data_IF_286544235679
#
_entry.id   IF_286544235679
#
_cell.length_a   1.000
_cell.length_b   1.000
_cell.length_c   1.000
_cell.angle_alpha   90.00
_cell.angle_beta   90.00
_cell.angle_gamma   90.00
#
_symmetry.space_group_name_H-M   'P 1'
#
loop_
_entity.id
_entity.type
_entity.pdbx_description
1 polymer ?
#
# COMPACT_ATOMS: atom_id res chain seq x y z
N UNK A 1 -1.75 22.26 6.77
CA UNK A 1 -1.77 20.67 7.52
C UNK A 1 -0.92 19.89 6.16
N UNK A 2 0.45 19.67 6.59
CA UNK A 2 1.08 18.69 5.31
C UNK A 2 2.14 17.44 6.35
N UNK A 3 1.14 16.66 6.79
CA UNK A 3 0.92 15.91 6.67
C UNK A 3 0.79 14.65 6.40
N UNK A 4 1.38 14.25 5.44
CA UNK A 4 1.12 12.66 4.84
C UNK A 4 1.63 11.39 6.02
N UNK A 5 0.80 10.42 6.31
CA UNK A 5 1.26 9.11 6.67
C UNK A 5 2.62 8.78 6.98
N UNK A 6 3.16 8.64 5.49
CA UNK A 6 4.38 8.52 5.42
C UNK A 6 5.67 9.16 5.72
N UNK A 7 5.29 9.94 6.33
CA UNK A 7 6.72 11.10 6.98
C UNK A 7 6.45 11.20 7.88
N UNK A 8 5.35 11.00 8.95
CA UNK A 8 5.16 10.42 10.09
C UNK A 8 5.90 9.02 10.50
N UNK A 9 5.27 8.25 10.02
CA UNK A 9 6.45 6.91 9.72
C UNK A 9 7.79 6.49 9.64
N UNK A 10 8.41 7.14 8.99
CA UNK A 10 9.22 7.21 8.70
C UNK A 10 10.36 8.11 9.57
N UNK A 11 9.48 9.41 10.62
CA UNK A 11 10.23 9.82 11.73
C UNK A 11 10.05 9.15 12.54
N UNK A 12 9.04 8.23 12.59
CA UNK A 12 9.08 7.53 13.60
C UNK A 12 10.15 5.92 13.69
N UNK A 13 10.63 5.81 12.68
CA UNK A 13 11.62 4.84 12.31
C UNK A 13 12.86 4.95 13.55
N UNK A 14 12.74 3.89 14.61
CA UNK A 14 14.56 3.68 15.30
C UNK A 14 15.61 4.07 14.46
N UNK A 15 16.66 4.65 14.44
CA UNK A 15 17.63 5.31 13.90
C UNK A 15 18.59 4.26 13.61
N UNK A 16 18.99 3.37 14.74
CA UNK A 16 19.55 2.13 15.20
C UNK A 16 18.70 1.26 14.79
N UNK A 17 17.68 0.98 13.92
CA UNK A 17 17.20 0.05 13.63
C UNK A 17 18.13 -1.45 13.18
N UNK A 18 19.32 -0.99 12.26
CA UNK A 18 19.73 -2.04 11.91
C UNK A 18 20.69 -3.23 13.02
N UNK A 19 21.29 -2.10 13.44
CA UNK A 19 22.13 -2.61 14.84
C UNK A 19 21.67 -2.97 15.71
N UNK A 20 19.93 -2.60 15.94
CA UNK A 20 19.32 -3.90 17.06
C UNK A 20 18.29 -4.93 16.28
N UNK A 21 18.16 -4.93 15.11
CA UNK A 21 17.95 -6.06 14.14
C UNK A 21 18.61 -7.46 14.44
N UNK A 22 20.37 -6.94 13.88
CA UNK A 22 21.43 -7.35 13.88
C UNK A 22 21.24 -8.68 14.75
N UNK A 23 21.70 -7.68 15.98
CA UNK A 23 21.65 -8.32 17.44
C UNK A 23 20.80 -9.14 17.47
N UNK A 24 19.54 -8.94 17.39
CA UNK A 24 18.37 -10.01 17.60
C UNK A 24 18.61 -11.08 17.20
N UNK A 25 19.12 -10.79 15.70
CA UNK A 25 19.17 -12.04 14.53
C UNK A 25 20.12 -13.06 14.86
N UNK A 26 21.13 -13.04 15.87
CA UNK A 26 22.66 -13.61 16.29
C UNK A 26 22.25 -14.55 17.14
N UNK A 27 20.80 -13.76 17.94
CA UNK A 27 20.69 -14.57 18.93
C UNK A 27 18.98 -15.91 18.59
N UNK A 28 19.39 -16.19 17.57
CA UNK A 28 18.07 -16.92 17.28
C UNK A 28 18.47 -17.88 16.49
N UNK A 29 17.99 -19.08 16.73
CA UNK A 29 17.99 -20.03 15.34
C UNK A 29 16.93 -19.94 14.45
N UNK A 30 17.32 -20.67 13.37
CA UNK A 30 16.86 -20.37 12.11
C UNK A 30 17.07 -21.89 11.36
N UNK A 31 16.06 -21.99 10.24
CA UNK A 31 15.89 -23.08 9.41
C UNK A 31 16.94 -22.48 8.44
N UNK A 32 17.99 -23.41 7.86
CA UNK A 32 18.73 -24.06 6.93
C UNK A 32 18.56 -22.70 5.61
N UNK A 33 16.73 -22.32 5.48
CA UNK A 33 16.76 -21.77 4.29
C UNK A 33 16.71 -20.38 4.56
N UNK A 34 16.12 -20.10 5.99
CA UNK A 34 16.24 -18.71 6.57
C UNK A 34 17.65 -18.06 6.90
N UNK A 35 18.70 -19.17 7.34
CA UNK A 35 19.52 -18.87 7.71
C UNK A 35 20.43 -18.20 6.73
N UNK A 36 20.09 -18.40 5.52
CA UNK A 36 21.07 -18.07 4.12
C UNK A 36 20.09 -16.21 3.93
N UNK A 37 18.91 -16.23 4.77
CA UNK A 37 18.70 -15.19 4.53
C UNK A 37 19.31 -14.16 5.48
N UNK A 38 19.18 -14.55 6.73
CA UNK A 38 19.57 -13.55 7.91
C UNK A 38 21.62 -13.43 7.77
N UNK A 39 21.79 -14.50 7.03
CA UNK A 39 23.26 -13.60 7.01
C UNK A 39 23.34 -12.71 5.93
N UNK A 40 22.43 -12.55 4.73
CA UNK A 40 23.06 -11.44 4.17
C UNK A 40 22.47 -10.05 4.39
N UNK A 41 21.09 -10.97 5.60
CA UNK A 41 20.89 -8.95 6.66
C UNK A 41 22.11 -8.20 7.45
N UNK A 42 22.30 -9.75 7.64
CA UNK A 42 23.79 -9.17 8.95
C UNK A 42 24.84 -8.33 8.43
N UNK A 43 25.22 -8.99 7.15
CA UNK A 43 25.98 -8.34 6.30
C UNK A 43 25.99 -6.88 5.17
N UNK A 44 24.38 -6.85 5.86
CA UNK A 44 23.80 -5.55 5.02
C UNK A 44 23.64 -6.06 3.64
N UNK A 45 24.09 -7.24 2.56
CA UNK A 45 23.61 -7.20 1.70
C UNK A 45 22.27 -7.07 1.24
N UNK A 46 21.62 -6.64 0.06
CA UNK A 46 20.45 -6.68 -0.72
C UNK A 46 20.27 -7.67 -1.17
N UNK A 47 18.80 -8.44 -1.03
CA UNK A 47 17.98 -9.82 -1.24
C UNK A 47 17.84 -9.29 -2.92
N UNK A 48 17.83 -10.21 -3.04
CA UNK A 48 17.65 -10.43 -4.55
C UNK A 48 16.51 -11.37 -4.97
N UNK A 49 15.93 -11.46 -6.26
CA UNK A 49 15.04 -12.51 -6.66
C UNK A 49 14.72 -13.60 -6.43
N UNK A 50 16.00 -14.59 -6.35
CA UNK A 50 16.01 -15.96 -5.92
C UNK A 50 16.16 -15.97 -4.42
N UNK A 51 16.24 -14.60 -3.61
CA UNK A 51 16.04 -15.22 -2.21
C UNK A 51 14.50 -14.65 -1.77
N UNK A 52 13.59 -13.67 -2.88
CA UNK A 52 12.34 -13.67 -2.87
C UNK A 52 11.68 -14.80 -3.27
N UNK A 53 12.17 -15.85 -3.95
CA UNK A 53 11.89 -17.01 -3.79
C UNK A 53 11.57 -18.16 -3.19
N UNK A 54 12.81 -17.82 -2.41
CA UNK A 54 12.91 -18.91 -1.44
C UNK A 54 12.29 -18.58 -0.01
N UNK A 55 12.25 -17.39 -0.12
CA UNK A 55 11.38 -16.55 1.43
C UNK A 55 9.67 -16.92 0.96
N UNK A 56 9.57 -17.06 -0.69
CA UNK A 56 7.97 -16.94 -0.92
C UNK A 56 7.72 -18.94 -1.05
N UNK A 57 8.57 -20.14 -0.82
CA UNK A 57 8.42 -21.22 -0.90
C UNK A 57 8.69 -21.82 0.72
N UNK A 58 8.98 -21.15 1.50
CA UNK A 58 9.48 -20.93 3.03
C UNK A 58 8.27 -21.97 3.22
N UNK A 59 8.08 -23.24 3.63
CA UNK A 59 6.63 -24.03 4.53
C UNK A 59 6.60 -23.44 5.95
N UNK A 60 7.39 -23.06 6.88
CA UNK A 60 7.40 -22.78 8.01
C UNK A 60 7.09 -21.02 7.98
N UNK A 61 5.80 -20.96 7.86
CA UNK A 61 5.22 -19.41 8.23
C UNK A 61 5.18 -18.60 9.12
N UNK A 62 5.53 -19.83 10.36
CA UNK A 62 5.87 -18.81 11.78
C UNK A 62 6.61 -18.70 11.96
N UNK A 63 7.98 -19.10 11.42
CA UNK A 63 9.20 -18.88 11.28
C UNK A 63 9.82 -17.58 10.49
N UNK A 64 9.27 -17.57 9.26
CA UNK A 64 9.47 -16.56 8.49
C UNK A 64 8.96 -15.22 8.74
N UNK A 65 7.15 -15.28 9.76
CA UNK A 65 6.57 -14.93 10.07
C UNK A 65 7.21 -13.85 11.05
N UNK A 66 8.03 -14.67 11.99
CA UNK A 66 9.12 -14.04 13.06
C UNK A 66 10.12 -13.40 12.71
N UNK A 67 10.85 -13.84 11.68
CA UNK A 67 11.80 -12.67 10.60
C UNK A 67 11.15 -11.87 10.53
N UNK A 68 10.34 -11.58 9.85
CA UNK A 68 9.64 -10.21 9.71
C UNK A 68 8.93 -9.44 10.55
N UNK A 69 8.77 -9.91 12.12
CA UNK A 69 8.23 -8.92 12.94
C UNK A 69 9.37 -8.46 13.56
N UNK A 70 10.56 -9.74 13.61
CA UNK A 70 11.69 -8.67 14.13
C UNK A 70 12.36 -7.80 13.37
N UNK A 71 12.15 -7.91 11.97
CA UNK A 71 12.56 -6.43 10.80
C UNK A 71 11.79 -5.24 11.47
N UNK A 72 10.71 -5.52 11.52
CA UNK A 72 9.42 -4.34 11.80
C UNK A 72 9.36 -4.15 13.03
N UNK A 73 9.71 -4.89 14.23
CA UNK A 73 10.16 -4.17 15.60
C UNK A 73 10.92 -3.24 15.38
N UNK A 74 12.21 -4.18 14.91
CA UNK A 74 13.35 -3.26 15.18
C UNK A 74 13.21 -1.99 14.96
N UNK A 75 12.37 -1.67 13.62
CA UNK A 75 12.22 -0.64 12.92
C UNK A 75 11.58 0.47 13.90
N UNK A 76 10.62 0.07 14.06
CA UNK A 76 8.88 0.88 14.72
C UNK A 76 8.36 0.54 16.55
N UNK A 77 9.14 -0.70 16.81
CA UNK A 77 8.95 -0.79 17.85
C UNK A 77 7.59 -2.35 17.98
N UNK A 78 6.73 -1.80 18.82
CA UNK A 78 5.16 -2.84 18.44
C UNK A 78 4.06 -1.78 18.06
N UNK A 79 4.62 -0.57 17.75
CA UNK A 79 3.49 0.28 16.67
C UNK A 79 3.23 -0.66 15.04
N UNK A 80 1.74 -0.06 15.08
CA UNK A 80 1.03 -0.82 14.02
C UNK A 80 0.69 0.76 13.28
N UNK A 81 0.55 0.73 11.90
CA UNK A 81 -0.06 2.05 10.89
C UNK A 81 -0.93 1.20 9.97
N UNK A 82 -1.95 2.04 10.50
CA UNK A 82 -3.08 2.11 9.57
C UNK A 82 -3.60 3.46 8.73
N UNK A 83 -4.29 3.01 7.71
CA UNK A 83 -5.27 4.23 6.88
C UNK A 83 -6.76 3.94 7.30
N UNK A 84 -7.45 4.93 7.85
CA UNK A 84 -8.63 5.26 7.70
C UNK A 84 -9.14 5.91 6.24
N UNK A 85 -9.37 4.92 5.63
CA UNK A 85 -9.84 5.11 3.95
C UNK A 85 -11.38 4.99 3.97
N UNK A 86 -11.99 6.08 2.78
CA UNK A 86 -13.16 5.99 1.67
C UNK A 86 -12.69 5.71 0.05
N UNK A 87 -13.71 4.58 -0.49
CA UNK A 87 -13.87 4.93 -1.49
C UNK A 87 -14.73 5.74 -2.14
N UNK A 88 -14.43 6.66 -2.86
CA UNK A 88 -15.72 7.77 -3.63
C UNK A 88 -15.32 7.94 -5.05
N UNK A 89 -16.01 6.72 -5.63
CA UNK A 89 -15.68 6.14 -7.01
C UNK A 89 -16.85 7.59 -8.03
N UNK A 90 -16.00 8.25 -8.92
CA UNK A 90 -16.25 9.20 -9.80
C UNK A 90 -17.77 8.85 -10.46
N UNK A 91 -17.51 7.73 -10.95
CA UNK A 91 -18.43 7.26 -12.00
C UNK A 91 -18.07 5.13 -12.03
N UNK A 92 -19.59 5.12 -12.64
CA UNK A 92 -19.18 3.48 -13.11
C UNK A 92 -19.50 3.59 -14.48
N UNK A 93 -19.51 4.65 -15.38
CA UNK A 93 -19.50 4.51 -16.64
C UNK A 93 -18.05 4.39 -16.99
N UNK A 94 -17.92 2.97 -18.14
CA UNK A 94 -16.46 2.83 -18.47
C UNK A 94 -16.85 2.41 -19.69
N UNK A 95 -15.80 2.78 -21.14
CA UNK A 95 -15.37 2.02 -22.06
C UNK A 95 -15.08 0.88 -22.22
N UNK A 96 -13.47 0.68 -21.62
CA UNK A 96 -13.68 -0.57 -21.18
C UNK A 96 -14.23 -1.97 -21.27
N UNK A 97 -14.43 -3.24 -21.45
CA UNK A 97 -15.30 -3.85 -21.05
C UNK A 97 -14.33 -5.15 -20.13
N UNK A 98 -14.23 -4.98 -19.41
CA UNK A 98 -12.86 -6.08 -18.90
C UNK A 98 -13.70 -7.39 -17.65
N UNK A 99 -13.47 -8.36 -18.54
CA UNK A 99 -14.16 -9.29 -17.84
C UNK A 99 -14.25 -9.62 -16.28
N UNK A 100 -13.43 -9.25 -15.53
CA UNK A 100 -13.32 -9.50 -14.13
C UNK A 100 -14.85 -8.31 -13.11
N UNK A 101 -14.64 -7.15 -14.19
CA UNK A 101 -14.85 -5.83 -13.62
C UNK A 101 -16.79 -6.05 -13.26
N UNK A 102 -17.27 -6.06 -12.52
CA UNK A 102 -18.54 -6.26 -11.96
C UNK A 102 -19.25 -4.94 -11.66
N UNK A 103 -18.24 -4.02 -11.32
CA UNK A 103 -18.70 -2.47 -11.54
C UNK A 103 -19.45 -1.50 -12.44
N UNK A 104 -18.54 -1.82 -13.44
CA UNK A 104 -18.15 -1.22 -14.77
C UNK A 104 -19.68 -1.01 -14.86
N UNK A 105 -20.11 -0.36 -16.30
CA UNK A 105 -21.53 0.38 -16.65
C UNK A 105 -21.33 0.84 -17.96
N UNK A 106 -22.06 0.36 -18.94
CA UNK A 106 -22.70 1.19 -19.97
C UNK A 106 -23.38 2.40 -19.69
N UNK A 107 -22.94 3.28 -20.92
CA UNK A 107 -23.87 4.49 -20.46
C UNK A 107 -25.45 4.74 -20.38
N UNK A 108 -25.81 3.81 -21.31
CA UNK A 108 -27.04 3.30 -21.18
C UNK A 108 -27.87 2.48 -19.78
N UNK A 109 -27.08 2.03 -19.37
CA UNK A 109 -27.77 1.70 -17.85
C UNK A 109 -28.30 1.68 -17.08
N UNK A 110 -29.31 1.82 -16.40
CA UNK A 110 -30.49 2.03 -15.45
C UNK A 110 -29.54 2.71 -14.51
N UNK A 111 -28.33 1.83 -13.58
CA UNK A 111 -27.92 2.17 -13.14
C UNK A 111 -26.70 2.80 -12.94
N UNK A 112 -26.39 3.05 -14.31
CA UNK A 112 -24.81 4.22 -14.86
C UNK A 112 -25.02 5.31 -13.50
N UNK A 113 -23.86 5.92 -13.13
CA UNK A 113 -23.73 6.95 -12.96
C UNK A 113 -22.39 8.24 -13.57
N UNK A 114 -22.41 9.40 -13.05
CA UNK A 114 -21.67 10.35 -13.50
C UNK A 114 -21.44 11.41 -12.44
N UNK A 115 -20.66 11.26 -11.40
CA UNK A 115 -20.76 12.71 -10.33
C UNK A 115 -20.29 13.80 -10.70
N UNK A 116 -21.06 15.30 -10.76
CA UNK A 116 -20.58 16.24 -11.00
C UNK A 116 -19.36 16.42 -10.10
N UNK A 117 -18.27 17.56 -10.37
CA UNK A 117 -16.88 17.92 -9.27
C UNK A 117 -17.70 18.40 -7.64
N UNK A 118 -19.21 18.97 -7.64
CA UNK A 118 -20.07 19.53 -6.86
C UNK A 118 -20.50 17.99 -5.76
N UNK A 119 -21.00 17.17 -6.52
CA UNK A 119 -21.48 16.27 -5.68
C UNK A 119 -20.29 15.26 -5.17
N UNK A 120 -19.57 15.20 -6.06
CA UNK A 120 -18.06 14.31 -5.20
C UNK A 120 -17.50 14.63 -4.57
N UNK A 121 -17.56 16.15 -4.31
CA UNK A 121 -17.04 16.89 -2.90
C UNK A 121 -17.45 16.58 -1.96
N UNK A 122 -18.91 16.97 -2.16
CA UNK A 122 -19.90 16.77 -1.08
C UNK A 122 -19.91 15.00 -0.65
N UNK A 123 -19.65 14.25 -1.35
CA UNK A 123 -19.71 12.81 -0.89
C UNK A 123 -18.37 13.28 0.14
N UNK A 124 -17.24 13.46 -0.36
CA UNK A 124 -15.84 13.42 0.51
C UNK A 124 -15.96 14.11 1.67
N UNK A 125 -16.84 15.20 1.81
CA UNK A 125 -17.21 16.24 2.60
C UNK A 125 -17.88 15.33 4.05
N UNK A 126 -18.61 14.29 3.27
CA UNK A 126 -20.04 13.43 4.56
C UNK A 126 -18.62 12.43 5.00
N UNK A 127 -17.35 12.11 4.47
CA UNK A 127 -16.66 11.34 5.15
C UNK A 127 -14.92 11.78 5.86
N UNK A 128 -15.11 12.94 5.55
CA UNK A 128 -13.32 13.63 5.52
C UNK A 128 -13.64 13.53 7.48
N UNK A 129 -14.75 13.91 8.19
CA UNK A 129 -14.25 13.82 9.75
C UNK A 129 -13.32 12.16 9.99
N UNK A 130 -13.95 11.48 9.37
CA UNK A 130 -13.71 9.94 9.68
C UNK A 130 -12.58 8.99 9.27
N UNK A 131 -12.15 9.96 7.87
CA UNK A 131 -10.45 9.24 7.12
C UNK A 131 -9.78 10.00 7.01
N UNK A 132 -8.34 9.60 6.15
CA UNK A 132 -7.55 10.25 6.55
C UNK A 132 -6.97 10.11 4.80
N UNK A 133 -7.46 9.37 4.49
CA UNK A 133 -7.48 9.07 2.73
C UNK A 133 -8.23 8.65 1.99
N UNK A 134 -8.54 8.74 0.59
CA UNK A 134 -9.75 8.70 -0.07
C UNK A 134 -9.00 8.09 -1.40
N UNK A 135 -9.99 6.87 -1.77
CA UNK A 135 -9.28 6.33 -3.11
C UNK A 135 -10.55 6.60 -3.60
N UNK A 136 -10.22 7.29 -4.86
CA UNK A 136 -11.13 7.83 -6.19
C UNK A 136 -10.66 6.32 -7.21
N UNK A 137 -11.60 5.80 -7.12
CA UNK A 137 -11.10 4.63 -8.64
C UNK A 137 -12.24 4.23 -9.46
N UNK A 138 -12.37 5.03 -10.08
CA UNK A 138 -13.50 5.30 -11.14
C UNK A 138 -13.94 4.17 -12.46
N UNK A 139 -14.65 4.49 -13.79
CA UNK A 139 -14.70 3.83 -14.60
C UNK A 139 -13.82 4.62 -15.52
N UNK A 140 -13.27 4.14 -16.99
CA UNK A 140 -13.28 5.36 -18.25
C UNK A 140 -13.92 5.86 -18.51
N UNK A 141 -14.75 6.94 -18.26
CA UNK A 141 -16.05 7.72 -18.89
C UNK A 141 -14.99 8.10 -20.33
N UNK A 142 -15.91 7.97 -21.15
CA UNK A 142 -15.99 8.36 -22.42
C UNK A 142 -15.57 9.89 -23.03
N UNK A 143 -15.99 10.62 -22.35
CA UNK A 143 -16.47 12.21 -22.47
C UNK A 143 -15.38 13.21 -21.50
N UNK A 144 -15.06 12.49 -20.82
CA UNK A 144 -13.62 12.81 -19.66
C UNK A 144 -12.44 13.01 -20.19
N UNK A 145 -11.75 14.37 -20.03
CA UNK A 145 -10.35 14.19 -20.16
C UNK A 145 -9.09 13.49 -19.38
N UNK A 146 -8.08 13.18 -19.46
CA UNK A 146 -6.96 12.84 -18.92
C UNK A 146 -6.72 13.66 -17.88
N UNK A 147 -6.57 15.11 -18.04
CA UNK A 147 -6.63 15.94 -17.06
C UNK A 147 -7.67 15.49 -15.50
N UNK A 148 -8.54 15.55 -16.45
CA UNK A 148 -9.71 15.03 -15.12
C UNK A 148 -9.09 13.88 -14.19
N UNK A 149 -9.04 12.70 -14.71
CA UNK A 149 -8.36 11.79 -14.11
C UNK A 149 -6.96 11.82 -13.15
N UNK A 150 -5.75 12.91 -13.92
CA UNK A 150 -4.79 12.55 -14.01
C UNK A 150 -4.13 14.04 -12.63
N UNK A 151 -5.35 14.74 -12.45
CA UNK A 151 -5.06 15.90 -12.21
C UNK A 151 -4.79 15.88 -10.63
N UNK A 152 -4.22 14.80 -9.91
CA UNK A 152 -3.69 14.55 -8.88
C UNK A 152 -2.47 14.42 -8.54
N UNK A 153 -1.88 15.22 -7.86
CA UNK A 153 -0.23 15.68 -7.69
C UNK A 153 0.46 14.50 -7.36
N UNK A 154 0.23 13.52 -7.04
CA UNK A 154 0.89 12.22 -6.75
C UNK A 154 1.97 11.86 -7.93
N UNK A 155 1.39 11.96 -9.26
CA UNK A 155 1.20 11.90 -10.62
C UNK A 155 2.93 12.25 -10.67
N UNK A 156 2.94 13.36 -10.42
CA UNK A 156 3.90 14.39 -10.78
C UNK A 156 5.28 14.08 -10.26
N UNK A 157 5.89 13.49 -9.57
CA UNK A 157 6.77 12.87 -8.54
C UNK A 157 7.66 11.44 -9.38
N UNK A 158 6.92 10.51 -10.67
CA UNK A 158 7.15 9.44 -11.08
C UNK A 158 8.49 9.53 -11.66
N UNK A 159 9.45 9.79 -11.43
CA UNK A 159 11.01 10.54 -12.31
C UNK A 159 11.97 10.04 -11.85
#
# INVERSE_FOLDING_TARGET
MTGWVSTAALADRDPHWKSNLKQTLVQEHWSESLQTIVDKILVDQPLNTTDGLLLFSEPNLFELGRLANLHKEAMYGRKAYFNSNVHVNQTNICVLACRFCAFRRGPKADDAYALSVDNYLEELARFSPYVNEVHSVGGLHPDWTCLLYTSDAADEHSW
#
